data_IF_186866181002
#
_entry.id   IF_186866181002
#
_cell.length_a   1.000
_cell.length_b   1.000
_cell.length_c   1.000
_cell.angle_alpha   90.00
_cell.angle_beta   90.00
_cell.angle_gamma   90.00
#
_symmetry.space_group_name_H-M   'P 1'
#
loop_
_entity.id
_entity.type
_entity.pdbx_description
1 polymer ?
#
# COMPACT_ATOMS: atom_id res chain seq x y z
N UNK A 1 10.40 7.10 13.28
CA UNK A 1 9.87 8.41 12.77
C UNK A 1 8.47 8.71 12.47
N UNK A 2 7.83 9.98 13.50
CA UNK A 2 6.52 10.32 13.79
C UNK A 2 6.54 11.61 12.76
N UNK A 3 6.17 11.15 11.67
CA UNK A 3 5.75 12.11 10.63
C UNK A 3 4.00 12.62 10.68
N UNK A 4 3.50 13.83 10.41
CA UNK A 4 2.09 13.80 11.47
C UNK A 4 1.36 14.55 9.76
N UNK A 5 0.46 14.05 9.62
CA UNK A 5 -0.78 14.42 7.98
C UNK A 5 -0.13 13.78 7.51
N UNK A 6 0.74 12.77 7.07
CA UNK A 6 1.24 12.21 5.50
C UNK A 6 -0.59 11.57 4.68
N UNK A 7 -0.53 12.94 3.71
CA UNK A 7 -1.69 12.31 2.89
C UNK A 7 -1.44 11.20 1.84
N UNK A 8 -0.19 11.17 1.66
CA UNK A 8 0.22 10.23 0.14
C UNK A 8 1.38 9.25 0.73
N UNK A 9 0.76 8.57 0.58
CA UNK A 9 2.18 6.88 0.76
C UNK A 9 2.17 6.32 -0.48
N UNK A 10 3.88 6.28 -0.94
CA UNK A 10 4.30 5.47 -2.09
C UNK A 10 4.93 4.27 -1.98
N UNK A 11 4.96 3.08 -2.06
CA UNK A 11 5.67 1.83 -2.19
C UNK A 11 6.18 1.50 -3.56
N UNK A 12 7.29 2.29 -3.79
CA UNK A 12 8.38 2.15 -4.58
C UNK A 12 8.42 0.52 -4.68
N UNK A 13 8.94 -0.74 -3.96
CA UNK A 13 8.61 -1.89 -3.99
C UNK A 13 7.11 -2.08 -3.10
N UNK A 14 6.84 -3.61 -3.65
CA UNK A 14 6.31 -4.49 -3.32
C UNK A 14 6.65 -4.73 -1.69
N UNK A 15 5.97 -4.78 -0.70
CA UNK A 15 6.80 -5.43 0.57
C UNK A 15 6.72 -7.14 0.58
N UNK A 16 7.50 -7.46 1.11
CA UNK A 16 7.76 -9.16 0.91
C UNK A 16 6.59 -9.86 2.06
N UNK A 17 6.60 -8.82 3.36
CA UNK A 17 6.28 -9.24 4.55
C UNK A 17 3.92 -8.63 4.49
N UNK A 18 3.13 -8.95 4.72
CA UNK A 18 1.89 -8.60 4.48
C UNK A 18 1.77 -7.70 5.69
N UNK A 19 2.44 -7.75 6.89
CA UNK A 19 2.41 -6.81 8.24
C UNK A 19 2.99 -5.57 7.57
N UNK A 20 4.05 -5.22 6.73
CA UNK A 20 4.97 -4.26 6.64
C UNK A 20 4.08 -3.76 5.50
N UNK A 21 3.07 -4.18 4.76
CA UNK A 21 2.55 -3.30 3.67
C UNK A 21 1.36 -2.57 4.43
N UNK A 22 0.92 -2.92 5.62
CA UNK A 22 -0.21 -2.31 6.28
C UNK A 22 0.54 -1.27 7.40
N UNK A 23 1.41 -1.13 8.09
CA UNK A 23 2.21 -0.80 8.42
C UNK A 23 2.48 0.46 7.76
N UNK A 24 3.11 0.02 6.91
CA UNK A 24 3.46 1.32 5.89
C UNK A 24 2.36 2.23 5.53
N UNK A 25 1.11 1.66 4.84
CA UNK A 25 -0.12 2.25 4.15
C UNK A 25 -1.10 3.23 5.68
N UNK A 26 -0.67 2.57 6.92
CA UNK A 26 -1.30 2.90 8.15
C UNK A 26 -0.33 4.20 8.15
N UNK A 27 0.48 5.14 7.53
CA UNK A 27 0.85 6.50 7.75
C UNK A 27 0.31 7.51 7.27
N UNK A 28 -0.63 6.53 6.36
CA UNK A 28 -1.79 8.19 5.82
C UNK A 28 -3.58 8.27 6.55
N UNK A 29 -4.12 8.32 6.47
CA UNK A 29 -5.85 8.51 6.66
C UNK A 29 -5.85 8.16 8.03
N UNK A 30 -4.85 9.11 8.39
CA UNK A 30 -5.31 9.27 10.44
C UNK A 30 -6.26 10.09 10.61
N UNK A 31 -7.11 9.56 11.90
CA UNK A 31 -7.92 10.89 12.49
C UNK A 31 -9.10 11.00 11.93
N UNK A 32 -9.87 9.90 11.39
CA UNK A 32 -10.98 10.44 10.00
C UNK A 32 -10.63 10.94 8.67
N UNK A 33 -9.43 11.50 8.46
CA UNK A 33 -8.60 11.76 7.62
C UNK A 33 -8.92 10.69 6.27
N UNK A 34 -8.88 10.97 4.98
CA UNK A 34 -8.61 10.50 4.21
C UNK A 34 -7.35 10.36 3.29
N UNK A 35 -6.84 9.85 2.87
CA UNK A 35 -5.39 9.29 2.85
C UNK A 35 -5.56 8.50 1.28
N UNK A 36 -4.50 7.87 0.38
CA UNK A 36 -4.26 7.08 -0.53
C UNK A 36 -2.32 6.70 -0.40
N UNK A 37 -2.63 5.43 -0.89
CA UNK A 37 -1.75 4.28 -0.46
C UNK A 37 -1.41 4.48 -2.00
N UNK A 38 -0.32 3.87 -2.81
CA UNK A 38 -0.29 3.55 -4.09
C UNK A 38 0.99 2.64 -4.32
N UNK A 39 1.22 1.39 -4.90
CA UNK A 39 2.18 0.47 -5.24
C UNK A 39 2.53 0.51 -6.20
N UNK A 40 4.18 0.52 -6.74
CA UNK A 40 4.29 0.62 -7.88
C UNK A 40 4.37 -1.23 -7.78
N UNK A 41 3.99 -1.66 -8.84
CA UNK A 41 4.07 -3.38 -9.60
C UNK A 41 5.01 -3.50 -10.40
N UNK A 42 5.91 -4.94 -10.23
CA UNK A 42 6.36 -5.62 -11.65
C UNK A 42 5.92 -6.59 -11.47
N UNK A 43 6.17 -7.66 -12.37
CA UNK A 43 5.61 -8.69 -12.85
C UNK A 43 6.22 -9.76 -11.86
N UNK A 44 7.11 -9.60 -11.03
CA UNK A 44 7.45 -10.15 -10.37
C UNK A 44 7.24 -10.26 -8.71
N UNK A 45 6.15 -8.82 -8.33
CA UNK A 45 5.46 -8.63 -7.29
C UNK A 45 4.07 -9.20 -7.35
N UNK A 46 3.46 -9.74 -8.15
CA UNK A 46 2.08 -10.32 -8.19
C UNK A 46 1.87 -11.59 -7.09
N UNK A 47 2.93 -12.02 -6.91
CA UNK A 47 2.64 -13.31 -5.70
C UNK A 47 2.88 -12.55 -4.47
N UNK A 48 3.53 -11.47 -4.55
CA UNK A 48 3.48 -10.81 -2.86
C UNK A 48 2.03 -10.02 -2.60
N UNK A 49 1.83 -9.34 -3.25
CA UNK A 49 0.51 -9.01 -3.94
C UNK A 49 -0.59 -9.42 -3.54
N UNK A 50 -1.05 -10.50 -4.48
CA UNK A 50 -2.12 -11.17 -3.92
C UNK A 50 -2.05 -12.04 -2.24
N UNK A 51 -1.27 -12.11 -1.85
CA UNK A 51 -1.28 -12.82 -0.68
C UNK A 51 -1.65 -11.50 0.52
N UNK A 52 -0.82 -9.89 0.19
CA UNK A 52 -1.93 -8.86 0.96
C UNK A 52 -3.37 -8.46 0.77
N UNK A 53 -3.64 -9.09 -0.40
CA UNK A 53 -5.46 -8.99 -0.65
C UNK A 53 -5.89 -9.75 -0.03
N UNK A 54 -5.28 -11.20 -0.35
CA UNK A 54 -6.12 -12.45 0.18
C UNK A 54 -6.27 -12.31 2.09
N UNK A 55 -5.13 -11.66 2.55
CA UNK A 55 -5.36 -11.49 4.05
C UNK A 55 -5.86 -10.44 4.50
N UNK A 56 -5.99 -9.29 3.89
CA UNK A 56 -6.91 -8.04 4.55
C UNK A 56 -7.96 -7.68 4.08
N UNK A 57 -8.75 -8.47 2.53
CA UNK A 57 -9.64 -8.38 1.82
C UNK A 57 -9.62 -6.62 1.32
N UNK A 58 -8.28 -6.36 0.77
CA UNK A 58 -8.11 -5.24 0.32
C UNK A 58 -8.84 -5.02 -1.52
N UNK A 59 -9.93 -3.91 -1.44
CA UNK A 59 -9.56 -3.70 -3.26
C UNK A 59 -9.04 -2.73 -3.75
N UNK A 60 -8.22 -3.55 -4.71
CA UNK A 60 -7.00 -2.24 -5.09
C UNK A 60 -7.62 -1.68 -6.50
N UNK A 61 -7.30 -0.78 -6.81
CA UNK A 61 -7.55 -0.03 -8.38
C UNK A 61 -6.48 0.00 -9.26
N UNK A 62 -6.15 -1.01 -10.01
CA UNK A 62 -5.32 -1.12 -11.21
C UNK A 62 -4.86 0.18 -12.44
N UNK A 63 -3.82 1.03 -12.40
CA UNK A 63 -3.50 1.80 -12.82
C UNK A 63 -1.88 1.31 -13.86
N UNK A 64 -2.93 1.49 -15.15
CA UNK A 64 -1.56 1.07 -16.27
C UNK A 64 -0.69 2.53 -17.04
N UNK A 65 0.52 2.92 -16.85
CA UNK A 65 1.16 3.81 -17.55
C UNK A 65 1.21 3.53 -18.32
N UNK A 66 0.50 4.93 -19.38
CA UNK A 66 1.02 4.65 -21.28
C UNK A 66 2.05 4.84 -21.62
#
# INVERSE_FOLDING_TARGET
MDVKNISHVLNYDVPKNTEDYIHRIGRTARAGSAGKAITMLARHDHAALRRIIRRYGIEIQKWHAK
#
